data_IF_800258405380
#
_entry.id   IF_800258405380
#
_cell.length_a   1.000
_cell.length_b   1.000
_cell.length_c   1.000
_cell.angle_alpha   90.00
_cell.angle_beta   90.00
_cell.angle_gamma   90.00
#
_symmetry.space_group_name_H-M   'P 1'
#
loop_
_entity.id
_entity.type
_entity.pdbx_description
1 polymer ?
#
# COMPACT_ATOMS: atom_id res chain seq x y z
N UNK A 1 1.78 54.77 -42.33
CA UNK A 1 1.16 54.20 -40.65
C UNK A 1 0.36 52.60 -41.13
N UNK A 2 0.12 52.38 -42.04
CA UNK A 2 -0.33 50.46 -42.95
C UNK A 2 1.02 49.95 -43.04
N UNK A 3 1.81 50.39 -42.73
CA UNK A 3 3.65 49.09 -42.72
C UNK A 3 3.58 49.45 -41.14
N UNK A 4 3.43 50.57 -40.54
CA UNK A 4 3.83 50.00 -38.72
C UNK A 4 2.80 49.10 -38.51
N UNK A 5 1.72 49.01 -38.63
CA UNK A 5 0.90 48.56 -38.36
C UNK A 5 0.77 46.95 -39.10
N UNK A 6 1.59 46.82 -40.12
CA UNK A 6 1.57 45.48 -40.85
C UNK A 6 3.10 44.35 -39.88
N UNK A 7 4.06 45.50 -39.40
CA UNK A 7 5.07 44.98 -38.74
C UNK A 7 4.82 44.56 -37.40
N UNK A 8 3.79 45.19 -36.49
CA UNK A 8 3.35 45.43 -35.08
C UNK A 8 2.81 44.20 -35.20
N UNK A 9 1.85 44.21 -36.30
CA UNK A 9 1.31 42.47 -36.00
C UNK A 9 2.09 41.30 -36.43
N UNK A 10 2.67 41.61 -37.61
CA UNK A 10 4.09 40.14 -37.63
C UNK A 10 4.96 39.95 -36.10
N UNK A 11 4.76 41.13 -35.55
CA UNK A 11 5.81 40.62 -33.84
C UNK A 11 5.27 40.24 -33.09
N UNK A 12 3.81 40.82 -32.96
CA UNK A 12 3.17 40.41 -31.75
C UNK A 12 2.97 38.42 -31.75
N UNK A 13 2.63 38.01 -33.07
CA UNK A 13 2.40 36.51 -32.81
C UNK A 13 2.97 35.96 -32.58
N UNK A 14 4.42 35.98 -33.34
CA UNK A 14 5.58 35.27 -32.57
C UNK A 14 5.72 35.09 -30.76
N UNK A 15 6.00 36.37 -30.59
CA UNK A 15 5.68 36.64 -29.42
C UNK A 15 4.76 35.97 -28.16
N UNK A 16 3.93 35.70 -28.47
CA UNK A 16 2.50 34.87 -27.86
C UNK A 16 2.51 33.52 -28.36
N UNK A 17 2.96 33.14 -29.24
CA UNK A 17 3.37 31.69 -29.08
C UNK A 17 4.90 31.28 -28.62
N UNK A 18 5.54 32.68 -28.24
CA UNK A 18 6.82 32.04 -27.49
C UNK A 18 6.45 31.93 -25.93
N UNK A 19 5.64 32.62 -25.61
CA UNK A 19 4.98 33.12 -24.56
C UNK A 19 3.71 31.52 -23.95
N UNK A 20 3.31 31.09 -24.91
CA UNK A 20 2.46 29.90 -24.77
C UNK A 20 2.90 28.77 -24.78
N UNK A 21 4.37 28.30 -25.47
CA UNK A 21 5.45 27.52 -25.09
C UNK A 21 6.32 27.31 -23.81
N UNK A 22 6.30 28.58 -23.46
CA UNK A 22 6.99 28.65 -22.05
C UNK A 22 6.23 27.93 -21.02
N UNK A 23 5.23 28.02 -20.93
CA UNK A 23 4.34 27.70 -19.87
C UNK A 23 3.88 25.93 -20.25
N UNK A 24 4.47 25.62 -21.32
CA UNK A 24 4.41 23.78 -21.87
C UNK A 24 5.57 23.33 -21.22
N UNK A 25 6.49 24.40 -21.46
CA UNK A 25 8.15 23.80 -20.99
C UNK A 25 8.41 23.66 -19.42
N UNK A 26 7.54 24.59 -18.54
CA UNK A 26 7.41 24.48 -17.38
C UNK A 26 6.26 23.20 -16.95
N UNK A 27 5.14 23.10 -17.77
CA UNK A 27 4.78 22.06 -17.42
C UNK A 27 5.50 20.43 -17.86
N UNK A 28 6.30 20.55 -18.70
CA UNK A 28 7.26 19.65 -19.23
C UNK A 28 8.10 19.08 -17.93
N UNK A 29 8.83 20.01 -17.32
CA UNK A 29 9.74 19.66 -16.27
C UNK A 29 9.24 19.77 -14.95
N UNK A 30 7.86 19.69 -14.35
CA UNK A 30 7.04 19.62 -13.38
C UNK A 30 7.17 18.21 -13.25
N UNK A 31 6.47 17.50 -15.09
CA UNK A 31 6.15 16.05 -14.71
C UNK A 31 7.50 15.14 -15.23
N UNK A 32 8.38 15.75 -15.57
CA UNK A 32 9.43 14.69 -15.91
C UNK A 32 10.48 14.45 -14.16
N UNK A 33 10.20 15.45 -13.55
CA UNK A 33 10.45 15.72 -11.90
C UNK A 33 9.30 14.50 -11.43
N UNK A 34 8.74 14.58 -11.90
CA UNK A 34 7.71 13.65 -11.21
C UNK A 34 7.92 12.11 -11.50
N UNK A 35 8.06 12.31 -13.02
CA UNK A 35 8.32 10.73 -13.25
C UNK A 35 9.52 10.14 -13.17
N UNK A 36 10.99 11.45 -12.62
CA UNK A 36 12.09 11.00 -12.43
C UNK A 36 12.09 10.52 -10.70
N UNK A 37 11.29 10.96 -10.12
CA UNK A 37 11.01 10.94 -8.48
C UNK A 37 10.95 9.15 -8.28
N UNK A 38 9.90 8.94 -9.39
CA UNK A 38 9.12 7.60 -9.39
C UNK A 38 9.85 6.45 -9.85
N UNK A 39 10.98 6.95 -10.84
CA UNK A 39 12.28 5.69 -11.10
C UNK A 39 13.23 6.05 -10.30
N UNK A 40 13.45 6.60 -9.07
CA UNK A 40 14.64 7.07 -8.75
C UNK A 40 14.03 6.28 -7.37
N UNK A 41 12.95 6.08 -6.85
CA UNK A 41 12.36 5.57 -5.55
C UNK A 41 13.20 4.37 -5.51
N UNK A 42 13.59 4.20 -4.65
CA UNK A 42 14.44 2.48 -4.33
C UNK A 42 13.33 2.02 -3.69
N UNK A 43 13.22 0.61 -4.57
CA UNK A 43 12.26 -0.37 -4.10
C UNK A 43 12.58 -1.11 -2.91
N UNK A 44 11.63 -1.61 -2.14
CA UNK A 44 11.96 -2.60 -0.57
C UNK A 44 12.47 -3.92 -1.29
N UNK A 45 13.55 -4.13 -1.29
CA UNK A 45 14.98 -5.07 -1.12
C UNK A 45 14.67 -6.06 -0.07
N UNK A 46 14.76 -7.36 -0.11
CA UNK A 46 14.85 -8.27 0.85
C UNK A 46 15.50 -9.91 0.04
N UNK A 47 15.66 -11.01 1.00
CA UNK A 47 16.79 -12.38 0.02
C UNK A 47 14.54 -13.10 0.58
N UNK A 48 14.62 -14.02 -0.51
CA UNK A 48 13.67 -15.21 -0.23
C UNK A 48 13.61 -15.85 0.88
N UNK A 49 13.79 -16.00 2.20
CA UNK A 49 13.69 -16.86 3.17
C UNK A 49 12.45 -17.33 3.69
N UNK A 50 12.24 -18.37 4.16
CA UNK A 50 11.17 -19.26 4.46
C UNK A 50 11.29 -18.66 6.17
N UNK A 51 10.34 -18.29 6.67
CA UNK A 51 9.57 -18.05 7.86
C UNK A 51 9.46 -19.50 8.50
N UNK A 52 10.08 -19.95 9.25
CA UNK A 52 9.72 -21.10 10.10
C UNK A 52 8.91 -21.13 11.54
N UNK A 53 8.67 -19.68 12.07
CA UNK A 53 8.15 -19.30 13.10
C UNK A 53 7.66 -17.99 12.78
N UNK A 54 6.70 -18.28 13.73
CA UNK A 54 5.50 -16.74 13.34
C UNK A 54 5.39 -15.53 14.66
N UNK A 55 6.19 -15.85 15.68
CA UNK A 55 6.27 -15.21 16.56
C UNK A 55 6.93 -13.71 16.10
N UNK A 56 6.45 -12.59 16.25
CA UNK A 56 6.56 -11.30 16.01
C UNK A 56 7.30 -10.47 17.11
N UNK A 57 8.42 -9.62 17.01
CA UNK A 57 8.68 -9.17 18.17
C UNK A 57 9.13 -7.71 17.77
N UNK A 58 9.02 -6.44 18.47
CA UNK A 58 9.07 -5.51 18.41
C UNK A 58 10.21 -4.76 19.50
N UNK A 59 11.58 -4.12 18.69
CA UNK A 59 12.41 -3.54 19.91
C UNK A 59 12.64 -2.34 19.42
N UNK A 60 12.16 -1.36 20.56
CA UNK A 60 13.23 0.03 20.31
C UNK A 60 12.29 0.79 19.20
N UNK A 61 11.09 0.13 18.79
CA UNK A 61 10.40 0.80 16.86
C UNK A 61 10.26 2.12 17.59
N UNK A 62 10.93 3.26 16.61
CA UNK A 62 10.34 4.28 16.44
C UNK A 62 9.89 4.83 15.26
N UNK A 63 8.59 5.16 14.14
CA UNK A 63 8.41 5.77 13.27
C UNK A 63 7.63 6.94 13.24
N UNK A 64 7.42 7.49 12.14
CA UNK A 64 6.49 8.28 11.55
C UNK A 64 6.98 8.28 10.12
N UNK A 65 5.48 9.05 9.60
CA UNK A 65 5.05 9.41 8.06
C UNK A 65 5.96 10.34 7.65
N UNK A 66 6.17 11.81 8.55
CA UNK A 66 6.91 12.78 7.67
C UNK A 66 7.77 12.76 8.98
N UNK A 67 8.46 14.26 9.42
CA UNK A 67 9.41 14.46 10.11
C UNK A 67 9.06 14.04 11.94
N UNK A 68 7.78 14.29 12.56
CA UNK A 68 7.05 13.55 13.48
C UNK A 68 7.02 12.20 14.02
N UNK A 69 7.58 11.77 14.71
CA UNK A 69 7.31 10.50 15.21
C UNK A 69 5.76 10.28 15.76
N UNK A 70 5.24 9.11 15.58
CA UNK A 70 3.74 8.49 15.84
C UNK A 70 4.11 7.61 16.61
N UNK A 71 4.88 6.79 16.42
CA UNK A 71 5.54 5.53 17.28
C UNK A 71 7.04 5.86 17.89
N UNK A 72 6.74 5.98 19.45
CA UNK A 72 8.04 6.41 19.64
C UNK A 72 8.79 4.89 20.94
N UNK A 73 10.10 4.65 20.71
CA UNK A 73 10.48 3.54 20.94
C UNK A 73 9.60 2.59 21.82
N UNK A 74 8.96 2.31 21.25
CA UNK A 74 7.62 0.51 21.59
C UNK A 74 8.28 -0.63 21.26
N UNK A 75 8.44 -1.34 22.26
CA UNK A 75 8.88 -2.72 22.34
C UNK A 75 7.91 -3.54 23.45
N UNK A 76 7.15 -4.82 22.36
CA UNK A 76 6.75 -5.90 22.45
C UNK A 76 6.82 -7.47 21.30
N UNK A 77 6.07 -8.25 22.22
CA UNK A 77 6.46 -9.69 22.05
C UNK A 77 5.01 -10.04 21.38
N UNK A 78 4.68 -10.78 20.33
CA UNK A 78 3.37 -11.48 19.83
C UNK A 78 3.92 -12.91 19.85
N UNK A 79 3.47 -14.02 21.04
CA UNK A 79 3.81 -15.44 20.60
C UNK A 79 3.29 -15.80 19.39
N UNK A 80 3.59 -16.83 18.69
CA UNK A 80 2.76 -17.95 17.62
C UNK A 80 1.55 -18.37 18.74
N UNK A 81 0.80 -18.49 17.88
CA UNK A 81 -0.42 -19.04 18.03
C UNK A 81 -1.37 -18.21 19.26
N UNK A 82 -0.66 -17.19 20.03
CA UNK A 82 -1.42 -15.83 20.69
C UNK A 82 -2.13 -15.17 20.11
N UNK A 83 -3.15 -14.48 20.47
CA UNK A 83 -3.86 -13.62 20.31
C UNK A 83 -3.52 -12.20 20.99
N UNK A 84 -3.03 -11.13 20.50
CA UNK A 84 -2.69 -9.79 21.17
C UNK A 84 -4.19 -8.88 20.76
N UNK A 85 -3.98 -8.12 21.51
CA UNK A 85 -4.83 -6.74 21.26
C UNK A 85 -4.48 -5.91 21.62
N UNK A 86 -4.32 -4.64 20.52
CA UNK A 86 -3.57 -3.17 20.87
C UNK A 86 -4.73 -2.25 21.27
N UNK A 87 -4.82 -1.87 22.63
CA UNK A 87 -5.50 -1.11 23.03
C UNK A 87 -5.54 0.59 23.11
N UNK A 88 -6.13 1.59 23.03
CA UNK A 88 -5.42 2.81 23.25
C UNK A 88 -6.26 3.74 22.26
N UNK A 89 -6.52 5.04 22.66
CA UNK A 89 -7.20 6.22 21.98
C UNK A 89 -7.14 6.34 20.26
N UNK A 90 -7.86 6.57 19.72
CA UNK A 90 -7.77 7.28 18.61
C UNK A 90 -6.50 7.65 18.45
N UNK A 91 -5.64 7.50 17.26
CA UNK A 91 -4.51 8.48 16.83
C UNK A 91 -2.99 7.61 17.59
N UNK A 92 -3.74 7.12 18.58
CA UNK A 92 -2.25 6.57 19.57
C UNK A 92 -1.00 5.18 18.34
N UNK A 93 -1.68 5.34 16.97
CA UNK A 93 -0.75 4.75 16.36
C UNK A 93 -0.87 2.89 15.95
N UNK A 94 -2.06 2.48 16.61
CA UNK A 94 -2.38 0.87 16.51
C UNK A 94 -2.46 0.53 15.20
N UNK A 95 -3.18 0.84 14.35
CA UNK A 95 -3.01 0.76 12.70
C UNK A 95 -1.54 1.15 12.03
N UNK A 96 -1.02 1.74 12.72
CA UNK A 96 0.42 2.16 12.44
C UNK A 96 1.55 0.74 12.69
N UNK A 97 1.44 0.38 14.09
CA UNK A 97 2.24 -0.82 14.23
C UNK A 97 1.71 -1.95 13.47
N UNK A 98 0.64 -2.03 13.40
CA UNK A 98 0.01 -3.60 12.12
C UNK A 98 0.78 -2.96 10.71
N UNK A 99 0.83 -2.17 9.90
CA UNK A 99 1.18 -1.62 9.26
C UNK A 99 2.50 -1.88 9.31
N UNK A 100 3.39 -1.52 10.25
CA UNK A 100 4.63 -1.67 9.97
C UNK A 100 5.33 -3.30 10.31
N UNK A 101 4.05 -4.01 10.84
CA UNK A 101 4.73 -5.48 10.85
C UNK A 101 4.49 -6.28 9.83
N UNK A 102 3.61 -5.27 9.02
CA UNK A 102 3.24 -5.85 7.15
C UNK A 102 4.74 -5.16 6.26
N UNK A 103 5.10 -4.45 7.25
CA UNK A 103 6.66 -4.21 6.21
C UNK A 103 5.99 -3.24 5.22
N UNK A 104 4.82 -2.44 5.44
CA UNK A 104 4.55 -0.97 4.21
C UNK A 104 5.16 0.03 4.52
N UNK A 105 6.00 0.52 5.37
CA UNK A 105 6.99 1.48 5.52
C UNK A 105 8.07 0.57 6.75
N UNK A 106 9.32 0.74 6.06
CA UNK A 106 10.45 0.50 6.99
C UNK A 106 10.41 1.84 8.38
N UNK A 107 11.11 1.07 9.41
CA UNK A 107 10.84 1.68 11.08
C UNK A 107 12.21 2.79 10.87
N UNK A 108 11.80 3.86 11.45
CA UNK A 108 13.47 5.01 11.44
C UNK A 108 14.13 3.91 12.66
N UNK A 109 14.12 3.47 13.67
CA UNK A 109 14.59 3.03 14.75
C UNK A 109 14.69 1.82 15.09
N UNK A 110 15.12 1.11 15.69
CA UNK A 110 14.56 -0.30 16.46
C UNK A 110 14.45 -1.20 15.32
N UNK A 111 13.70 -2.33 15.16
CA UNK A 111 13.99 -3.35 14.63
C UNK A 111 12.40 -4.37 15.04
N UNK A 112 11.64 -4.62 13.73
CA UNK A 112 10.86 -5.78 13.94
C UNK A 112 11.23 -6.85 13.00
N UNK A 113 10.90 -7.93 13.57
CA UNK A 113 11.58 -9.37 13.50
C UNK A 113 9.87 -10.45 13.42
N UNK A 114 10.18 -11.32 12.80
CA UNK A 114 9.19 -12.26 12.68
C UNK A 114 9.62 -13.91 13.12
N UNK A 115 10.29 -14.46 13.76
CA UNK A 115 10.39 -15.61 13.84
C UNK A 115 11.74 -15.46 14.05
N UNK A 116 12.28 -14.51 14.99
CA UNK A 116 13.90 -14.21 14.87
C UNK A 116 14.27 -13.19 13.45
N UNK A 117 13.46 -13.23 12.47
CA UNK A 117 14.36 -12.46 11.21
C UNK A 117 13.90 -10.94 10.90
N UNK A 118 14.67 -10.64 10.96
CA UNK A 118 14.34 -8.45 10.30
C UNK A 118 13.38 -8.54 9.31
N UNK A 119 12.77 -8.60 9.64
CA UNK A 119 11.29 -7.64 8.55
C UNK A 119 11.59 -6.99 6.94
N UNK A 120 12.73 -6.12 7.63
CA UNK A 120 13.65 -5.39 6.23
C UNK A 120 14.64 -6.84 5.88
N UNK A 121 14.73 -7.95 5.47
CA UNK A 121 15.98 -8.54 5.12
C UNK A 121 14.94 -9.99 4.01
N UNK A 122 13.70 -10.12 4.82
CA UNK A 122 12.61 -10.58 3.97
C UNK A 122 12.27 -9.94 2.52
N UNK A 123 12.04 -10.77 1.91
CA UNK A 123 11.70 -10.14 0.27
C UNK A 123 10.08 -9.55 1.10
N UNK A 124 9.77 -8.40 -0.13
CA UNK A 124 8.26 -8.11 0.44
C UNK A 124 6.73 -9.15 0.17
N UNK A 125 7.28 -9.38 -1.15
CA UNK A 125 6.06 -10.48 -1.58
C UNK A 125 6.23 -11.85 -0.58
N UNK A 126 7.34 -12.55 -0.12
CA UNK A 126 7.44 -13.45 0.68
C UNK A 126 6.79 -12.90 2.28
N UNK A 127 7.04 -11.96 2.81
CA UNK A 127 6.60 -11.91 3.70
C UNK A 127 4.95 -11.63 3.82
N UNK A 128 4.40 -11.09 2.95
CA UNK A 128 2.88 -11.08 2.47
C UNK A 128 2.47 -12.19 2.22
N UNK A 129 2.98 -13.11 2.11
CA UNK A 129 2.37 -14.35 2.00
C UNK A 129 2.29 -15.24 3.23
N UNK A 130 2.86 -14.72 4.03
CA UNK A 130 3.12 -15.25 5.35
C UNK A 130 1.87 -14.67 6.67
N UNK A 131 1.32 -13.77 5.99
CA UNK A 131 0.26 -12.96 6.86
C UNK A 131 -1.14 -12.66 5.97
N UNK A 132 -1.99 -11.90 6.84
CA UNK A 132 -3.09 -11.92 6.01
C UNK A 132 -3.82 -10.89 6.70
N UNK A 133 -4.49 -9.72 6.23
CA UNK A 133 -5.26 -8.48 6.72
C UNK A 133 -6.15 -8.12 6.65
N UNK A 134 -7.43 -7.92 7.57
CA UNK A 134 -8.47 -7.52 7.08
C UNK A 134 -8.65 -5.76 7.79
N UNK A 135 -8.44 -4.55 6.44
CA UNK A 135 -8.64 -3.69 6.76
C UNK A 135 -9.90 -2.88 7.58
N UNK A 136 -10.07 -1.77 7.69
CA UNK A 136 -11.20 -1.22 8.12
C UNK A 136 -12.10 -0.90 6.88
N UNK A 137 -11.58 -0.09 6.21
CA UNK A 137 -11.80 0.35 5.16
C UNK A 137 -11.91 -0.68 4.15
N UNK A 138 -12.72 -1.86 3.75
CA UNK A 138 -12.50 -2.81 2.94
C UNK A 138 -12.80 -2.25 1.15
N UNK A 139 -12.16 -2.32 0.32
CA UNK A 139 -12.65 -2.17 -0.99
C UNK A 139 -12.86 -3.53 -1.80
N UNK A 140 -14.06 -3.58 -2.36
CA UNK A 140 -14.10 -4.65 -3.33
C UNK A 140 -14.04 -4.30 -4.81
N UNK A 141 -13.55 -5.25 -5.33
CA UNK A 141 -13.52 -5.49 -7.05
C UNK A 141 -15.11 -5.18 -7.47
N UNK A 142 -15.50 -4.86 -8.69
CA UNK A 142 -16.66 -4.89 -9.61
C UNK A 142 -16.76 -6.08 -10.10
N UNK A 143 -16.81 -7.32 -9.43
CA UNK A 143 -16.61 -8.40 -9.72
C UNK A 143 -17.74 -8.94 -9.09
N UNK A 144 -17.95 -10.14 -9.36
CA UNK A 144 -18.78 -11.70 -8.40
C UNK A 144 -17.91 -11.49 -7.19
N UNK A 145 -18.58 -11.90 -5.76
CA UNK A 145 -18.22 -12.15 -4.62
C UNK A 145 -17.37 -13.43 -4.41
N UNK A 146 -17.32 -14.64 -5.73
CA UNK A 146 -16.29 -15.24 -5.91
C UNK A 146 -15.32 -15.01 -5.98
N UNK A 147 -15.16 -13.96 -7.57
CA UNK A 147 -13.67 -13.33 -7.89
C UNK A 147 -13.44 -12.73 -6.67
N UNK A 148 -14.07 -11.49 -6.03
CA UNK A 148 -13.28 -10.97 -4.78
C UNK A 148 -12.98 -11.80 -3.41
N UNK A 149 -13.20 -13.01 -3.49
CA UNK A 149 -12.56 -13.86 -2.78
C UNK A 149 -11.67 -14.88 -2.84
N UNK A 150 -11.77 -14.89 -4.61
CA UNK A 150 -10.31 -15.97 -5.78
C UNK A 150 -9.60 -14.62 -5.29
N UNK A 151 -9.78 -13.61 -5.05
CA UNK A 151 -7.78 -12.59 -5.07
C UNK A 151 -7.18 -13.17 -4.58
N UNK A 152 -7.25 -13.38 -3.80
CA UNK A 152 -6.64 -13.62 -2.42
C UNK A 152 -5.71 -15.61 -2.31
N UNK A 153 -6.08 -16.29 -3.67
CA UNK A 153 -5.61 -16.86 -4.35
C UNK A 153 -5.76 -17.38 -5.65
N UNK A 154 -5.57 -17.01 -6.74
CA UNK A 154 -5.76 -17.15 -8.46
C UNK A 154 -5.94 -17.97 -9.27
N UNK A 155 -5.45 -19.22 -8.07
CA UNK A 155 -5.46 -20.86 -8.02
C UNK A 155 -6.08 -21.77 -7.51
N UNK A 156 -6.75 -20.90 -6.39
CA UNK A 156 -7.58 -21.43 -5.74
C UNK A 156 -9.25 -22.25 -6.36
N UNK A 157 -9.12 -23.49 -6.31
CA UNK A 157 -10.45 -24.32 -6.75
C UNK A 157 -11.62 -23.55 -6.30
N UNK A 158 -13.15 -24.03 -6.93
CA UNK A 158 -14.13 -23.54 -6.48
C UNK A 158 -14.80 -24.34 -5.01
N UNK A 159 -13.87 -25.12 -4.80
CA UNK A 159 -14.15 -25.78 -3.21
C UNK A 159 -13.46 -25.11 -2.37
N UNK A 160 -12.28 -24.91 -2.62
CA UNK A 160 -11.36 -23.98 -1.79
C UNK A 160 -12.27 -22.58 -1.16
N UNK A 161 -12.82 -21.56 -2.81
CA UNK A 161 -13.30 -20.70 -2.63
C UNK A 161 -14.32 -20.42 -1.11
N UNK A 162 -15.44 -21.78 -1.54
CA UNK A 162 -16.24 -21.87 -0.79
C UNK A 162 -15.86 -22.40 0.76
N UNK A 163 -14.77 -23.01 1.30
CA UNK A 163 -14.09 -23.25 2.11
C UNK A 163 -13.83 -22.31 3.19
N UNK A 164 -13.31 -21.02 2.37
CA UNK A 164 -12.87 -20.16 3.01
C UNK A 164 -13.42 -19.02 3.54
N UNK A 165 -14.93 -19.18 2.30
CA UNK A 165 -16.05 -18.35 2.61
C UNK A 165 -16.87 -19.00 3.94
N UNK A 166 -16.75 -20.19 4.35
CA UNK A 166 -17.23 -20.78 5.22
C UNK A 166 -16.79 -20.72 6.36
N UNK A 167 -15.58 -20.51 6.49
CA UNK A 167 -14.23 -20.45 7.67
C UNK A 167 -14.58 -18.95 7.82
N UNK A 168 -15.05 -17.88 7.35
CA UNK A 168 -15.29 -16.90 7.26
C UNK A 168 -16.26 -16.14 8.09
N UNK A 169 -17.53 -17.09 7.98
CA UNK A 169 -18.76 -16.95 8.37
C UNK A 169 -19.02 -16.47 7.25
N UNK A 170 -19.34 -16.31 5.83
CA UNK A 170 -20.01 -15.63 4.95
C UNK A 170 -20.76 -16.55 4.21
N UNK A 171 -20.35 -17.40 4.23
CA UNK A 171 -21.64 -18.52 3.75
C UNK A 171 -23.27 -18.30 3.56
N UNK A 172 -23.62 -18.27 5.18
CA UNK A 172 -24.66 -17.93 4.64
C UNK A 172 -25.64 -16.69 4.64
N UNK A 173 -24.95 -15.45 4.42
CA UNK A 173 -25.34 -14.39 4.12
C UNK A 173 -24.93 -14.37 1.90
N UNK A 174 -24.24 -14.99 1.58
CA UNK A 174 -23.80 -15.28 0.43
C UNK A 174 -25.28 -16.09 -0.48
N UNK A 175 -25.50 -16.93 0.58
CA UNK A 175 -26.74 -18.27 0.29
C UNK A 175 -28.05 -17.53 -0.14
N UNK A 176 -28.22 -16.27 0.81
CA UNK A 176 -29.46 -15.41 1.20
C UNK A 176 -29.70 -14.39 -0.26
N UNK A 177 -28.35 -13.99 -1.10
CA UNK A 177 -28.79 -13.56 -1.96
C UNK A 177 -29.03 -14.25 -3.51
N UNK A 178 -29.64 -13.38 -4.28
CA UNK A 178 -30.00 -14.16 -5.44
C UNK A 178 -29.52 -14.84 -6.55
N UNK A 179 -28.33 -14.40 -6.65
CA UNK A 179 -27.55 -15.07 -7.31
C UNK A 179 -26.30 -15.77 -6.88
N UNK A 180 -26.31 -15.79 -5.26
CA UNK A 180 -25.52 -16.39 -4.34
C UNK A 180 -23.63 -16.43 -5.32
N UNK A 181 -22.96 -16.35 -5.34
CA UNK A 181 -21.59 -16.30 -5.10
C UNK A 181 -21.13 -15.67 -6.50
N UNK A 182 -22.47 -15.36 -7.83
CA UNK A 182 -22.17 -14.88 -8.57
C UNK A 182 -22.88 -13.33 -8.25
N UNK A 183 -23.24 -13.23 -7.30
CA UNK A 183 -23.46 -12.08 -7.45
C UNK A 183 -22.59 -10.87 -7.05
N UNK A 184 -22.46 -9.93 -8.21
CA UNK A 184 -21.78 -8.46 -8.17
C UNK A 184 -21.71 -7.41 -7.00
#
# INVERSE_FOLDING_TARGET
LLVLFMFSTQIYGPILAILSQLTSLFHLGTVTNRMRTLLTTPAMEGEDKDVSKYDIELKSVTFGYNQDDVIKDVSFSIPTGSVTALVGPSGSGKSTISKLIARFWDVRKGQISIGGMDVRTIEPEHLMRCMSFVFQDVTLFNDTIFNNIRVGNMKATEEQVMAAAKAAYCNEFIQRLPDGYQTI
#
